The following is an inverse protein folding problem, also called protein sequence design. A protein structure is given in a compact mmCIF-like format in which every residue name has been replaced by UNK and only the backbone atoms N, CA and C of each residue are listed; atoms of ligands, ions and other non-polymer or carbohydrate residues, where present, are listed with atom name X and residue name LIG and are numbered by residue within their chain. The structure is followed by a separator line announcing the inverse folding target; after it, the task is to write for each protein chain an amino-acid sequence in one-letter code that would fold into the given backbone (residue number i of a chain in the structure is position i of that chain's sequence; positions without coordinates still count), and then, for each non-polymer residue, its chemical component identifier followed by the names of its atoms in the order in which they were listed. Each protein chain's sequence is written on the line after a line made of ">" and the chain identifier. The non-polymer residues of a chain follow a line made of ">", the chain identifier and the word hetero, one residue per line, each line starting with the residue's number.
data_IF_634547541598
#
_entry.id   IF_634547541598
#
_cell.length_a   1.000
_cell.length_b   1.000
_cell.length_c   1.000
_cell.angle_alpha   90.00
_cell.angle_beta   90.00
_cell.angle_gamma   90.00
#
_symmetry.space_group_name_H-M   'P 1'
#
loop_
_entity.id
_entity.type
_entity.pdbx_description
1 polymer ?
#
# COMPACT_ATOMS: atom_id res chain seq x y z
N UNK A 1 -6.45 -33.36 10.12
CA UNK A 1 -5.82 -32.95 11.92
C UNK A 1 -7.37 -32.79 13.15
N UNK A 2 -8.23 -32.21 12.92
CA UNK A 2 -9.36 -32.23 13.37
C UNK A 2 -9.74 -34.08 13.79
N UNK A 3 -10.19 -34.63 12.41
CA UNK A 3 -10.27 -36.01 12.68
C UNK A 3 -9.44 -36.38 13.39
N UNK A 4 -7.90 -36.24 13.20
CA UNK A 4 -7.25 -36.73 14.20
C UNK A 4 -7.18 -36.46 15.65
N UNK A 5 -7.80 -35.92 15.70
CA UNK A 5 -8.34 -35.62 17.61
C UNK A 5 -6.96 -34.60 17.90
N UNK A 6 -6.51 -33.86 17.37
CA UNK A 6 -6.02 -32.33 17.41
C UNK A 6 -6.58 -31.48 17.40
N UNK A 7 -5.99 -30.17 18.37
CA UNK A 7 -6.82 -29.14 18.31
C UNK A 7 -6.19 -27.85 17.03
N UNK A 8 -7.24 -27.31 16.64
CA UNK A 8 -7.26 -26.86 15.32
C UNK A 8 -7.81 -25.10 15.39
N UNK A 9 -6.53 -24.31 15.57
CA UNK A 9 -7.19 -23.00 15.58
C UNK A 9 -6.87 -22.54 14.13
N UNK A 10 -8.27 -21.72 13.79
CA UNK A 10 -8.04 -21.50 12.51
C UNK A 10 -9.24 -20.41 12.37
N UNK A 11 -9.31 -19.14 13.07
CA UNK A 11 -10.01 -17.98 13.08
C UNK A 11 -10.46 -17.37 11.76
N UNK A 12 -11.48 -17.28 11.52
CA UNK A 12 -12.15 -16.44 10.58
C UNK A 12 -12.37 -14.58 10.82
N UNK A 13 -11.28 -13.61 9.95
CA UNK A 13 -11.73 -12.28 9.98
C UNK A 13 -12.23 -12.20 8.80
N UNK A 14 -13.31 -10.84 8.83
CA UNK A 14 -14.02 -10.16 7.96
C UNK A 14 -12.98 -8.64 7.92
N UNK A 15 -12.21 -8.79 6.84
CA UNK A 15 -11.79 -7.17 6.68
C UNK A 15 -12.88 -6.27 6.03
N UNK A 16 -13.60 -5.29 7.03
CA UNK A 16 -14.86 -5.04 6.48
C UNK A 16 -14.99 -3.77 6.02
N UNK A 17 -13.85 -2.78 6.68
CA UNK A 17 -13.57 -1.67 5.85
C UNK A 17 -13.59 -1.46 4.45
N UNK A 18 -14.01 -0.44 3.69
CA UNK A 18 -13.56 -0.20 2.44
C UNK A 18 -14.44 0.75 1.59
N UNK A 19 -14.19 1.32 0.71
CA UNK A 19 -14.61 2.02 -0.50
C UNK A 19 -15.82 1.67 -1.77
N UNK A 20 -15.06 -0.16 -1.86
CA UNK A 20 -16.24 -0.70 -2.23
C UNK A 20 -17.58 -1.01 -1.30
N UNK A 21 -17.74 -0.82 -0.03
CA UNK A 21 -19.01 -1.26 0.86
C UNK A 21 -19.08 -0.10 0.66
N UNK A 22 -18.67 0.94 0.85
CA UNK A 22 -19.25 2.53 0.91
C UNK A 22 -19.81 2.64 -0.32
N UNK A 23 -19.60 2.46 -1.25
CA UNK A 23 -19.93 2.88 -2.57
C UNK A 23 -21.10 1.96 -2.68
N UNK A 24 -21.19 0.64 -2.82
CA UNK A 24 -22.20 0.51 -2.85
C UNK A 24 -23.57 0.67 -1.88
N UNK A 25 -23.42 0.45 -0.92
CA UNK A 25 -24.01 1.33 0.57
C UNK A 25 -25.18 2.37 0.27
N UNK A 26 -24.18 3.62 -0.46
CA UNK A 26 -24.45 4.56 -1.33
C UNK A 26 -25.70 4.32 -2.32
N UNK A 27 -25.14 2.93 -3.37
CA UNK A 27 -26.01 2.76 -4.34
C UNK A 27 -27.23 2.46 -4.20
N UNK A 28 -27.36 1.80 -3.06
CA UNK A 28 -28.83 0.80 -2.50
C UNK A 28 -29.16 1.89 -1.30
N UNK A 29 -28.94 3.10 -1.04
CA UNK A 29 -29.45 3.64 -0.13
C UNK A 29 -29.45 3.49 1.71
N UNK A 30 -28.64 2.34 1.79
CA UNK A 30 -27.92 1.76 3.03
C UNK A 30 -26.82 2.41 3.56
N UNK A 31 -27.19 2.19 4.97
CA UNK A 31 -25.82 2.51 5.92
C UNK A 31 -24.86 1.71 5.80
N UNK A 32 -23.38 1.87 5.65
CA UNK A 32 -22.34 0.86 5.65
C UNK A 32 -22.51 0.17 7.33
N UNK A 33 -22.96 0.67 8.52
CA UNK A 33 -23.62 0.01 9.57
C UNK A 33 -24.47 -0.82 9.42
N UNK A 34 -25.02 -0.82 8.91
CA UNK A 34 -26.63 -2.14 8.58
C UNK A 34 -26.06 -2.97 7.28
N UNK A 35 -25.64 -2.40 6.67
CA UNK A 35 -24.65 -3.45 5.21
C UNK A 35 -24.25 -4.38 5.62
N UNK A 36 -22.59 -3.80 6.41
CA UNK A 36 -21.38 -4.88 6.86
C UNK A 36 -21.96 -5.90 7.01
N UNK A 37 -22.99 -5.69 8.73
CA UNK A 37 -23.14 -7.24 9.71
C UNK A 37 -23.67 -8.37 8.54
N UNK A 38 -24.80 -7.49 7.86
CA UNK A 38 -25.48 -8.35 7.14
C UNK A 38 -24.98 -9.21 5.97
N UNK A 39 -23.89 -8.49 5.45
CA UNK A 39 -22.77 -9.17 4.59
C UNK A 39 -22.27 -10.40 5.17
N UNK A 40 -21.80 -9.66 6.68
CA UNK A 40 -20.83 -11.27 7.38
C UNK A 40 -21.59 -12.05 7.76
N UNK A 41 -22.75 -12.04 7.64
CA UNK A 41 -23.88 -12.77 8.22
C UNK A 41 -23.97 -14.04 6.90
N UNK A 42 -24.12 -13.45 5.61
CA UNK A 42 -24.16 -14.06 4.62
C UNK A 42 -23.28 -15.19 3.94
N UNK A 43 -22.10 -14.39 4.46
CA UNK A 43 -20.60 -15.16 3.90
C UNK A 43 -20.18 -16.21 4.85
N UNK A 44 -20.60 -15.61 6.11
CA UNK A 44 -20.62 -16.92 7.58
C UNK A 44 -21.38 -17.96 6.88
N UNK A 45 -23.10 -17.67 5.95
CA UNK A 45 -23.70 -19.11 6.34
C UNK A 45 -23.10 -19.55 4.91
N UNK A 46 -22.85 -18.47 3.91
CA UNK A 46 -22.12 -19.67 2.47
C UNK A 46 -21.07 -20.33 2.98
N UNK A 47 -20.07 -19.91 3.78
CA UNK A 47 -18.56 -20.70 4.39
C UNK A 47 -18.90 -21.68 5.10
N UNK A 48 -20.07 -21.88 6.08
CA UNK A 48 -20.59 -23.32 6.71
C UNK A 48 -20.97 -24.07 5.69
N UNK A 49 -21.78 -23.45 4.73
CA UNK A 49 -22.51 -24.62 3.63
C UNK A 49 -21.81 -25.30 2.72
N UNK A 50 -20.30 -24.76 2.33
CA UNK A 50 -19.44 -25.31 1.77
C UNK A 50 -18.65 -26.11 3.02
N UNK A 51 -18.78 -26.48 3.64
CA UNK A 51 -17.82 -27.27 4.55
C UNK A 51 -16.67 -26.43 5.48
N UNK A 52 -16.74 -24.91 5.47
CA UNK A 52 -15.36 -24.28 6.11
C UNK A 52 -15.52 -24.35 7.48
N UNK A 53 -15.14 -24.94 8.35
CA UNK A 53 -14.56 -25.73 9.43
C UNK A 53 -13.87 -24.68 10.17
N UNK A 54 -13.86 -23.40 10.18
CA UNK A 54 -13.17 -22.37 10.70
C UNK A 54 -13.59 -22.61 12.40
N UNK A 55 -12.60 -21.63 12.97
CA UNK A 55 -12.95 -21.30 14.47
C UNK A 55 -14.08 -20.09 14.59
N UNK A 56 -15.33 -20.08 14.32
CA UNK A 56 -15.86 -19.57 14.37
C UNK A 56 -16.54 -18.44 15.34
N UNK A 57 -16.09 -19.61 16.73
CA UNK A 57 -16.14 -18.54 17.94
C UNK A 57 -15.37 -17.39 17.96
N UNK A 58 -13.65 -17.55 17.25
CA UNK A 58 -13.10 -16.37 17.61
C UNK A 58 -12.88 -15.27 16.53
N UNK A 59 -14.17 -15.61 15.29
CA UNK A 59 -14.47 -14.32 14.59
C UNK A 59 -14.47 -13.46 14.62
N UNK A 60 -13.63 -12.71 13.69
CA UNK A 60 -13.38 -10.98 14.01
C UNK A 60 -13.44 -10.26 12.63
N UNK A 61 -14.03 -9.21 13.20
CA UNK A 61 -14.50 -8.42 12.03
C UNK A 61 -13.87 -6.61 12.65
N UNK A 62 -13.13 -6.31 11.65
CA UNK A 62 -12.39 -5.03 11.42
C UNK A 62 -13.34 -3.82 11.83
N UNK A 63 -14.40 -3.65 11.77
CA UNK A 63 -15.07 -2.27 11.57
C UNK A 63 -15.79 -2.45 12.98
N UNK A 64 -15.62 -3.71 14.18
CA UNK A 64 -15.85 -3.86 15.57
C UNK A 64 -15.15 -2.82 16.20
N UNK A 65 -15.23 -1.75 17.07
CA UNK A 65 -14.87 -0.60 17.97
C UNK A 65 -13.54 -1.67 18.63
N UNK A 66 -14.08 -2.54 19.42
CA UNK A 66 -13.65 -3.30 20.14
C UNK A 66 -12.14 -4.12 19.41
N UNK A 67 -12.11 -4.11 18.19
CA UNK A 67 -10.81 -4.43 17.57
C UNK A 67 -10.54 -3.25 16.77
N UNK A 68 -10.89 -2.65 15.98
CA UNK A 68 -10.25 -1.01 15.62
C UNK A 68 -9.50 -0.20 16.44
N UNK A 69 -9.70 -0.19 17.55
CA UNK A 69 -9.27 0.47 18.95
C UNK A 69 -7.94 -0.12 19.16
N UNK A 70 -7.00 -0.73 18.14
CA UNK A 70 -5.92 -1.67 18.56
C UNK A 70 -5.39 -0.83 17.19
N UNK A 71 -5.63 -0.91 15.92
CA UNK A 71 -4.98 0.07 14.65
C UNK A 71 -4.48 0.83 15.38
N UNK A 72 -5.70 1.91 15.81
CA UNK A 72 -5.76 3.54 16.45
C UNK A 72 -4.51 3.56 17.61
N UNK A 73 -4.84 2.48 18.22
CA UNK A 73 -3.02 2.67 19.38
C UNK A 73 -2.03 2.16 18.37
N UNK A 74 -2.08 1.70 16.80
CA UNK A 74 -0.61 1.48 16.76
C UNK A 74 -0.39 2.52 16.05
N UNK A 75 -1.27 3.20 15.16
CA UNK A 75 -0.94 4.46 14.73
C UNK A 75 -0.37 5.69 15.80
N UNK A 76 -1.04 5.75 16.55
CA UNK A 76 -0.14 6.70 17.90
C UNK A 76 0.88 6.36 18.18
N UNK A 77 1.34 4.84 18.33
CA UNK A 77 2.69 4.71 18.40
C UNK A 77 3.69 5.21 17.57
N UNK A 78 3.36 5.03 16.31
CA UNK A 78 3.80 5.00 15.00
C UNK A 78 4.27 6.75 14.56
N UNK A 79 2.91 7.14 15.22
CA UNK A 79 3.24 8.66 15.85
C UNK A 79 4.22 9.26 16.44
N UNK A 80 3.62 8.84 17.91
CA UNK A 80 4.87 9.25 19.04
C UNK A 80 6.10 9.12 18.60
N UNK A 81 6.79 7.46 18.25
CA UNK A 81 8.42 7.08 17.18
C UNK A 81 8.45 8.32 16.42
N UNK A 82 7.52 9.36 15.86
CA UNK A 82 7.88 9.95 14.44
C UNK A 82 8.28 8.90 13.19
N UNK A 83 7.54 8.21 13.12
CA UNK A 83 7.34 7.32 11.75
C UNK A 83 6.14 7.75 10.75
N UNK A 84 5.57 8.16 11.46
CA UNK A 84 3.93 9.12 10.96
C UNK A 84 3.81 10.71 11.00
N UNK A 85 3.68 11.12 9.58
CA UNK A 85 3.95 12.35 9.09
C UNK A 85 3.04 12.66 8.34
N UNK A 86 2.39 14.24 8.65
CA UNK A 86 0.74 14.62 7.74
C UNK A 86 1.77 15.69 7.01
N UNK A 87 1.49 15.07 5.24
CA UNK A 87 2.05 16.62 4.63
C UNK A 87 1.27 16.43 3.33
N UNK A 88 0.79 17.21 2.55
CA UNK A 88 0.77 18.05 1.02
C UNK A 88 1.65 16.92 0.17
N UNK A 89 1.13 16.09 -0.41
CA UNK A 89 1.52 15.29 -1.01
C UNK A 89 0.77 15.11 -2.97
N UNK A 90 1.20 14.66 -3.79
CA UNK A 90 0.10 14.44 -5.28
C UNK A 90 -0.15 12.88 -5.08
N UNK A 91 -1.54 12.50 -5.50
CA UNK A 91 -2.07 11.64 -4.73
C UNK A 91 -2.92 11.97 -6.35
N UNK A 92 -3.24 9.93 -6.57
CA UNK A 92 -4.34 9.97 -7.91
C UNK A 92 -5.79 10.13 -7.22
N UNK A 93 -6.43 10.89 -8.42
CA UNK A 93 -7.81 11.54 -7.81
C UNK A 93 -8.89 10.97 -8.48
N UNK A 94 -9.99 10.19 -8.40
CA UNK A 94 -11.14 10.27 -9.08
C UNK A 94 -11.88 10.82 -8.22
N UNK A 95 -12.00 11.99 -9.68
CA UNK A 95 -13.46 12.92 -9.89
C UNK A 95 -14.58 12.46 -9.44
N UNK A 96 -14.48 11.01 -10.42
CA UNK A 96 -16.28 10.94 -10.25
C UNK A 96 -16.46 9.68 -9.09
N UNK A 97 -15.65 8.68 -8.83
CA UNK A 97 -15.94 8.02 -7.14
C UNK A 97 -15.49 8.74 -6.04
N UNK A 98 -14.92 10.18 -5.86
CA UNK A 98 -14.84 10.95 -5.03
C UNK A 98 -13.40 10.85 -4.35
N UNK A 99 -12.48 9.84 -4.54
CA UNK A 99 -11.69 9.39 -3.78
C UNK A 99 -10.03 9.17 -4.03
N UNK A 100 -9.37 9.11 -3.30
CA UNK A 100 -8.07 9.09 -3.57
C UNK A 100 -7.41 7.29 -4.16
N UNK A 101 -6.93 7.11 -5.56
CA UNK A 101 -6.53 5.98 -5.52
C UNK A 101 -5.31 5.17 -5.36
N UNK A 102 -4.64 4.12 -5.07
CA UNK A 102 -3.25 3.23 -5.00
C UNK A 102 -2.62 3.66 -6.47
N UNK A 103 -1.73 3.52 -6.64
CA UNK A 103 -1.14 2.97 -7.93
C UNK A 103 -1.42 2.12 -8.55
N UNK A 104 -1.84 0.69 -8.15
CA UNK A 104 -2.33 -0.36 -8.74
C UNK A 104 -3.72 -0.06 -8.89
N UNK A 105 -4.46 0.96 -8.36
CA UNK A 105 -6.01 1.14 -9.11
C UNK A 105 -6.22 2.28 -10.20
N UNK A 106 -4.88 2.70 -10.47
CA UNK A 106 -4.63 3.53 -12.17
C UNK A 106 -4.55 2.68 -12.92
N UNK A 107 -5.55 1.76 -13.98
CA UNK A 107 -5.25 0.71 -15.35
C UNK A 107 -5.17 2.44 -16.42
N UNK A 108 -4.05 2.83 -17.13
CA UNK A 108 -3.69 3.16 -18.45
C UNK A 108 -4.75 4.58 -18.22
N UNK A 109 -4.01 4.87 -16.58
CA UNK A 109 -4.58 6.72 -16.31
C UNK A 109 -5.82 6.95 -16.16
N UNK A 110 -6.56 5.50 -15.42
CA UNK A 110 -7.99 5.63 -15.55
C UNK A 110 -8.55 5.01 -14.21
N UNK A 111 -9.75 5.19 -13.66
CA UNK A 111 -9.93 4.49 -12.31
C UNK A 111 -9.97 3.16 -12.56
N UNK A 112 -9.91 1.86 -12.10
CA UNK A 112 -10.18 0.87 -12.04
C UNK A 112 -11.22 0.26 -12.17
N UNK A 113 -12.35 1.50 -11.13
CA UNK A 113 -13.66 1.23 -10.96
C UNK A 113 -14.53 1.51 -11.94
N UNK A 114 -14.82 3.03 -12.43
CA UNK A 114 -15.53 3.50 -13.18
C UNK A 114 -14.87 3.88 -14.59
N UNK A 115 -14.02 4.09 -15.05
CA UNK A 115 -12.86 3.88 -15.93
C UNK A 115 -12.87 5.65 -16.16
N UNK A 116 -12.92 6.37 -15.19
CA UNK A 116 -13.10 7.74 -15.76
C UNK A 116 -11.17 8.43 -15.42
N UNK A 117 -10.77 9.14 -16.63
CA UNK A 117 -9.29 9.43 -16.63
C UNK A 117 -9.22 9.99 -14.49
N UNK A 118 -8.14 9.74 -14.02
CA UNK A 118 -7.16 10.18 -12.79
C UNK A 118 -6.68 11.51 -13.25
N UNK A 119 -6.87 11.99 -12.01
CA UNK A 119 -6.26 13.37 -11.96
C UNK A 119 -4.99 13.57 -10.60
N UNK A 120 -4.16 13.68 -10.88
CA UNK A 120 -3.47 14.33 -10.03
C UNK A 120 -3.64 15.66 -9.01
N UNK A 121 -3.74 15.27 -7.78
CA UNK A 121 -4.47 16.06 -6.61
C UNK A 121 -3.07 16.19 -5.31
N UNK A 122 -2.73 17.68 -5.12
CA UNK A 122 -2.32 18.06 -3.80
C UNK A 122 -2.96 17.84 -2.62
N UNK A 123 -2.95 17.03 -1.67
CA UNK A 123 -3.81 16.58 -0.58
C UNK A 123 -3.08 16.28 0.52
N UNK A 124 -3.61 16.98 1.30
CA UNK A 124 -2.64 16.98 3.29
C UNK A 124 -3.13 15.07 3.14
N UNK A 125 -1.96 14.61 3.84
CA UNK A 125 -2.52 12.77 3.82
C UNK A 125 -1.10 12.53 5.06
N UNK A 126 -1.50 11.48 5.93
CA UNK A 126 -0.79 10.83 6.78
C UNK A 126 0.13 10.05 5.68
N UNK A 127 1.27 9.96 6.21
CA UNK A 127 2.50 9.38 5.36
C UNK A 127 3.23 8.35 6.53
N UNK A 128 3.41 6.87 6.60
CA UNK A 128 4.52 6.21 7.08
C UNK A 128 6.32 6.20 6.48
N UNK A 129 6.77 6.35 7.59
CA UNK A 129 8.11 6.74 6.96
C UNK A 129 9.17 5.02 6.84
N UNK A 130 8.41 4.50 5.87
CA UNK A 130 9.05 3.26 5.91
C UNK A 130 9.76 2.73 5.22
N UNK A 131 10.12 3.89 4.23
CA UNK A 131 11.69 4.00 3.86
C UNK A 131 12.75 4.10 4.54
N UNK A 132 12.50 4.78 6.06
CA UNK A 132 13.78 4.11 7.20
C UNK A 132 14.08 2.82 7.44
N UNK A 133 13.18 2.19 6.90
CA UNK A 133 13.20 0.82 7.57
C UNK A 133 13.86 -0.03 6.48
N UNK A 134 14.34 0.00 5.33
CA UNK A 134 14.31 0.04 3.81
C UNK A 134 15.56 -1.10 3.88
N UNK A 135 16.52 -0.56 4.22
CA UNK A 135 17.82 -1.39 4.68
C UNK A 135 17.71 -2.10 5.83
N UNK A 136 17.48 -2.00 6.80
CA UNK A 136 16.90 -3.05 7.63
C UNK A 136 16.35 -4.32 7.19
N UNK A 137 15.37 -4.35 6.51
CA UNK A 137 14.51 -5.02 5.82
C UNK A 137 15.21 -5.78 5.32
N UNK A 138 15.90 -5.68 4.53
CA UNK A 138 16.44 -6.20 3.41
C UNK A 138 17.83 -6.94 3.86
N UNK A 139 18.80 -6.24 4.95
CA UNK A 139 19.98 -6.83 5.51
C UNK A 139 18.93 -8.15 6.43
N UNK A 140 18.14 -8.19 7.49
CA UNK A 140 17.20 -9.22 7.87
C UNK A 140 16.80 -10.33 6.79
N UNK A 141 16.91 -10.44 5.60
CA UNK A 141 16.18 -11.39 5.04
C UNK A 141 17.26 -12.42 5.05
N UNK A 142 18.33 -12.08 5.29
CA UNK A 142 19.47 -13.08 5.72
C UNK A 142 19.17 -14.31 7.13
N UNK A 143 18.57 -13.50 8.30
CA UNK A 143 17.91 -14.13 8.82
C UNK A 143 17.10 -15.12 9.21
N UNK A 144 15.78 -14.99 7.92
CA UNK A 144 14.53 -15.59 7.96
C UNK A 144 14.79 -16.74 7.46
N UNK A 145 14.51 -17.61 7.45
CA UNK A 145 14.21 -19.05 6.61
C UNK A 145 12.73 -19.54 6.26
N UNK A 146 12.94 -18.45 5.09
CA UNK A 146 12.01 -18.03 3.90
C UNK A 146 12.43 -18.91 2.19
N UNK A 147 11.19 -19.30 1.59
CA UNK A 147 11.58 -19.69 0.37
C UNK A 147 12.39 -18.66 -0.37
N UNK A 148 13.55 -18.95 -1.09
CA UNK A 148 14.19 -18.31 -1.99
C UNK A 148 12.84 -17.53 -2.95
N UNK A 149 11.91 -17.40 -3.73
CA UNK A 149 10.69 -17.05 -4.33
C UNK A 149 10.67 -15.49 -3.53
N UNK A 150 10.02 -16.09 -2.06
CA UNK A 150 9.91 -14.83 -1.24
C UNK A 150 10.78 -13.90 -0.82
N UNK A 151 12.15 -14.35 -0.68
CA UNK A 151 13.47 -13.20 -0.47
C UNK A 151 13.82 -12.86 -1.48
N UNK A 152 13.59 -13.60 -2.77
CA UNK A 152 14.18 -12.47 -4.05
C UNK A 152 12.73 -11.37 -4.23
N UNK A 153 11.82 -11.76 -3.76
CA UNK A 153 10.62 -10.98 -4.06
C UNK A 153 10.43 -9.94 -3.11
N UNK A 154 10.82 -10.17 -2.35
CA UNK A 154 10.94 -9.34 -1.13
C UNK A 154 12.33 -7.75 -1.23
N UNK A 155 13.29 -8.67 -1.54
CA UNK A 155 14.37 -7.58 -1.95
C UNK A 155 14.47 -6.86 -3.24
N UNK A 156 13.52 -7.48 -4.46
CA UNK A 156 12.68 -6.75 -5.51
C UNK A 156 11.94 -5.66 -5.08
N UNK A 157 10.92 -5.94 -4.40
CA UNK A 157 9.81 -4.61 -3.99
C UNK A 157 10.72 -3.31 -3.11
N UNK A 158 11.96 -4.22 -2.52
CA UNK A 158 12.57 -2.93 -1.58
C UNK A 158 13.50 -1.98 -2.81
N UNK A 159 14.06 -2.27 -3.51
CA UNK A 159 14.63 -2.05 -4.93
C UNK A 159 15.28 -1.38 -4.50
N UNK A 160 16.63 -1.60 -3.54
CA UNK A 160 17.57 -0.71 -3.40
C UNK A 160 18.53 -0.90 -4.54
N UNK A 161 18.74 0.65 -5.21
CA UNK A 161 19.67 1.38 -6.50
C UNK A 161 20.33 2.19 -6.00
N UNK A 162 21.42 2.38 -6.44
CA UNK A 162 22.79 2.87 -6.44
C UNK A 162 23.30 3.50 -7.53
N UNK A 163 23.80 5.01 -7.79
CA UNK A 163 24.02 5.65 -8.16
C UNK A 163 24.97 6.75 -8.60
N UNK A 164 25.20 7.76 -9.53
CA UNK A 164 26.07 8.84 -9.45
C UNK A 164 25.29 10.07 -9.43
N UNK A 165 25.98 10.96 -9.05
CA UNK A 165 25.26 12.54 -9.38
C UNK A 165 26.49 13.02 -10.19
N UNK A 166 25.90 13.77 -11.07
CA UNK A 166 27.13 14.45 -12.07
C UNK A 166 26.82 15.82 -12.29
N UNK A 167 27.63 16.01 -12.81
CA UNK A 167 27.69 17.58 -12.98
C UNK A 167 28.38 17.81 -14.45
N UNK A 168 27.17 18.56 -15.31
CA UNK A 168 27.44 19.09 -16.59
C UNK A 168 27.29 20.23 -16.63
N UNK A 169 29.18 21.02 -16.66
CA UNK A 169 29.45 22.36 -16.78
C UNK A 169 28.59 22.77 -18.27
N UNK A 170 27.95 24.15 -18.16
CA UNK A 170 27.56 24.44 -19.65
C UNK A 170 28.64 26.09 -19.97
N UNK A 171 28.71 25.31 -21.14
CA UNK A 171 29.98 26.24 -22.18
C UNK A 171 29.17 26.67 -23.21
N UNK A 172 29.36 27.84 -23.76
CA UNK A 172 29.00 28.55 -24.63
C UNK A 172 30.21 28.17 -26.03
N UNK A 173 29.19 28.00 -27.41
CA UNK A 173 29.89 27.27 -28.52
C UNK A 173 31.21 27.74 -28.63
N UNK A 174 31.75 28.95 -27.81
CA UNK A 174 33.07 29.56 -28.07
C UNK A 174 34.19 29.05 -27.01
N UNK A 175 33.55 28.00 -26.09
CA UNK A 175 34.53 27.20 -25.18
C UNK A 175 34.24 27.81 -23.54
N UNK A 176 33.49 29.40 -23.72
CA UNK A 176 33.84 29.83 -22.19
C UNK A 176 32.57 29.15 -21.47
N UNK A 177 33.11 29.27 -20.08
CA UNK A 177 31.86 28.67 -19.15
C UNK A 177 30.98 29.48 -18.79
N UNK A 178 29.69 29.12 -18.90
CA UNK A 178 28.36 30.18 -18.58
C UNK A 178 28.18 30.19 -17.16
N UNK A 179 28.78 29.64 -16.22
CA UNK A 179 28.62 29.37 -14.73
C UNK A 179 27.34 28.39 -14.39
N UNK A 180 26.74 28.49 -15.35
CA UNK A 180 25.26 27.35 -14.89
C UNK A 180 26.12 25.65 -15.09
N UNK A 181 25.35 25.17 -14.16
CA UNK A 181 25.80 23.43 -14.10
C UNK A 181 24.45 23.13 -14.61
N UNK A 182 24.39 21.40 -15.13
CA UNK A 182 22.82 20.77 -14.94
C UNK A 182 23.83 19.57 -14.10
N UNK A 183 22.67 19.34 -13.27
CA UNK A 183 23.17 17.80 -12.24
C UNK A 183 22.31 17.20 -12.81
N UNK A 184 22.71 15.74 -12.83
CA UNK A 184 21.89 14.69 -13.36
C UNK A 184 22.63 13.05 -12.37
N UNK A 185 21.32 12.59 -12.16
CA UNK A 185 21.62 11.44 -11.47
C UNK A 185 21.33 10.29 -12.21
N UNK A 186 21.89 9.08 -12.31
CA UNK A 186 21.97 8.00 -13.14
C UNK A 186 22.54 6.52 -12.37
N UNK A 187 21.61 5.63 -12.43
CA UNK A 187 22.06 4.12 -11.91
C UNK A 187 23.14 3.74 -13.21
N UNK A 188 23.61 4.07 -13.97
CA UNK A 188 24.33 3.66 -15.31
C UNK A 188 25.34 5.16 -15.41
N UNK A 189 26.51 4.70 -14.82
CA UNK A 189 27.37 6.08 -14.75
C UNK A 189 28.56 5.40 -16.02
N UNK A 190 28.08 4.45 -16.47
CA UNK A 190 29.08 3.49 -17.47
C UNK A 190 28.40 4.09 -18.66
N UNK A 191 27.39 4.47 -19.14
CA UNK A 191 26.59 5.01 -20.21
C UNK A 191 26.67 6.53 -20.32
N UNK A 192 26.89 7.41 -19.83
CA UNK A 192 26.90 8.55 -19.79
C UNK A 192 27.44 9.50 -21.11
N UNK A 193 28.33 8.68 -22.16
CA UNK A 193 28.70 9.13 -22.72
C UNK A 193 27.42 9.74 -24.43
N UNK A 194 26.62 8.39 -24.21
CA UNK A 194 25.73 8.54 -25.03
C UNK A 194 23.93 9.17 -24.33
N UNK A 195 24.33 10.29 -23.59
CA UNK A 195 23.29 11.03 -22.94
C UNK A 195 23.05 12.07 -24.47
N UNK A 196 21.59 11.93 -24.21
CA UNK A 196 21.07 13.53 -25.39
C UNK A 196 19.54 13.66 -24.90
#
# INVERSE_FOLDING_TARGET
>A
LRMQGRTVFEPMGFDAFGIHSENFALKIGTHPMDLIPANVENFTRQLRRIGGMFDWKHSLDTTDPSYYRWTQWVFLKLFDAGLAEQKKAPVNWCPSCMTVLANEQVITGTCERCTTPVEQREIKQWFFKITDYAQRLLDNLAFINWSETTLKAQGNWIGRSEGARLNFSVVHPDGRSTGHNIEVYTTRPDTIFGAT
#
